data_IF_687159487120
#
_entry.id   IF_687159487120
#
_cell.length_a   1.000
_cell.length_b   1.000
_cell.length_c   1.000
_cell.angle_alpha   90.00
_cell.angle_beta   90.00
_cell.angle_gamma   90.00
#
_symmetry.space_group_name_H-M   'P 1'
#
loop_
_entity.id
_entity.type
_entity.pdbx_description
1 polymer ?
#
# COMPACT_ATOMS: atom_id res chain seq x y z
N UNK A 1 -4.92 22.95 2.04
CA UNK A 1 -4.39 21.63 2.25
C UNK A 1 -5.60 20.67 2.76
N UNK A 2 -6.06 19.66 1.72
CA UNK A 2 -7.02 18.39 2.19
C UNK A 2 -6.02 17.16 2.85
N UNK A 3 -6.18 17.27 4.47
CA UNK A 3 -5.72 15.74 5.25
C UNK A 3 -6.85 14.81 4.73
N UNK A 4 -6.28 13.99 4.72
CA UNK A 4 -7.58 12.30 4.49
C UNK A 4 -7.43 11.74 5.53
N UNK A 5 -7.08 12.17 6.98
CA UNK A 5 -7.75 11.72 8.24
C UNK A 5 -9.34 12.68 8.44
N UNK A 6 -9.93 13.45 7.22
CA UNK A 6 -10.82 14.02 7.09
C UNK A 6 -11.85 13.35 6.42
N UNK A 7 -11.36 12.27 5.48
CA UNK A 7 -12.26 11.66 4.67
C UNK A 7 -12.09 10.19 5.42
N UNK A 8 -13.56 9.97 6.44
CA UNK A 8 -14.04 8.78 6.59
C UNK A 8 -14.06 7.42 5.91
N UNK A 9 -13.11 6.79 5.97
CA UNK A 9 -12.85 5.57 5.16
C UNK A 9 -12.15 4.57 5.93
N UNK A 10 -12.24 3.51 5.18
CA UNK A 10 -11.20 1.96 6.00
C UNK A 10 -10.55 1.11 4.89
N UNK A 11 -9.47 1.26 5.29
CA UNK A 11 -8.45 0.46 4.24
C UNK A 11 -8.28 -1.26 4.55
N UNK A 12 -8.77 -1.78 3.86
CA UNK A 12 -8.89 -3.04 3.88
C UNK A 12 -7.97 -3.66 3.13
N UNK A 13 -7.37 -4.81 3.71
CA UNK A 13 -5.76 -5.43 3.23
C UNK A 13 -6.11 -6.68 2.91
N UNK A 14 -5.81 -6.76 1.74
CA UNK A 14 -6.05 -8.56 0.96
C UNK A 14 -4.66 -8.99 0.84
N UNK A 15 -4.29 -9.49 1.87
CA UNK A 15 -3.13 -10.77 1.84
C UNK A 15 -2.58 -11.50 0.59
N UNK A 16 -3.66 -11.73 -0.27
CA UNK A 16 -3.96 -12.77 -1.01
C UNK A 16 -3.68 -14.08 -0.77
N UNK A 17 -3.02 -14.62 -1.65
CA UNK A 17 -2.51 -15.89 -1.53
C UNK A 17 -0.92 -16.71 -1.53
N UNK A 18 -0.45 -17.13 -0.60
CA UNK A 18 1.01 -17.48 -0.68
C UNK A 18 1.52 -17.97 -1.70
N UNK A 19 2.51 -17.24 -2.49
CA UNK A 19 2.96 -17.09 -3.48
C UNK A 19 2.90 -16.87 -5.09
N UNK A 20 1.62 -15.71 -5.03
CA UNK A 20 0.45 -16.26 -6.01
C UNK A 20 0.84 -14.39 -6.05
N UNK A 21 1.55 -13.43 -5.94
CA UNK A 21 1.86 -12.43 -5.53
C UNK A 21 0.02 -11.13 -6.14
N UNK A 22 -1.39 -11.98 -5.57
CA UNK A 22 -2.05 -10.88 -5.76
C UNK A 22 -2.31 -10.23 -4.36
N UNK A 23 -1.65 -9.82 -3.76
CA UNK A 23 -2.22 -8.79 -2.43
C UNK A 23 -2.98 -7.75 -3.25
N UNK A 24 -3.50 -6.84 -2.34
CA UNK A 24 -4.36 -6.10 -3.08
C UNK A 24 -4.71 -5.38 -1.85
N UNK A 25 -4.89 -3.91 -2.36
CA UNK A 25 -5.69 -3.04 -1.16
C UNK A 25 -6.56 -2.68 -1.66
N UNK A 26 -8.40 -2.50 -0.84
CA UNK A 26 -8.99 -1.71 -0.76
C UNK A 26 -9.33 -0.81 0.00
N UNK A 27 -10.19 -0.12 -0.40
CA UNK A 27 -10.53 1.32 0.00
C UNK A 27 -12.00 1.37 0.14
N UNK A 28 -12.43 1.43 1.63
CA UNK A 28 -13.84 1.89 1.49
C UNK A 28 -14.45 3.28 2.09
N UNK A 29 -14.97 3.90 1.47
CA UNK A 29 -15.39 5.01 1.74
C UNK A 29 -17.09 5.28 2.49
N UNK A 30 -16.64 5.41 3.97
CA UNK A 30 -18.35 5.59 4.66
C UNK A 30 -19.12 6.37 4.19
N UNK A 31 -18.92 7.23 4.12
CA UNK A 31 -19.71 8.60 3.30
C UNK A 31 -20.58 8.20 2.25
N UNK A 32 -19.70 8.17 1.09
CA UNK A 32 -20.46 7.18 -0.28
C UNK A 32 -21.09 6.06 0.12
N UNK A 33 -20.54 5.19 1.24
CA UNK A 33 -20.61 3.86 1.02
C UNK A 33 -20.19 2.97 -0.31
N UNK A 34 -19.29 3.21 -0.60
CA UNK A 34 -18.99 2.50 -2.27
C UNK A 34 -17.13 2.39 -1.67
N UNK A 35 -16.84 0.33 -2.33
CA UNK A 35 -16.14 -0.08 -1.96
C UNK A 35 -15.23 0.31 -3.32
N UNK A 36 -14.12 0.68 -3.44
CA UNK A 36 -12.49 1.01 -4.30
C UNK A 36 -11.94 -0.54 -4.38
N UNK A 37 -12.06 -1.60 -5.58
CA UNK A 37 -11.25 -2.06 -4.82
C UNK A 37 -9.57 -1.88 -5.84
N UNK A 38 -8.72 -2.83 -5.28
CA UNK A 38 -7.13 -2.73 -6.06
C UNK A 38 -6.91 -1.27 -6.23
N UNK A 39 -7.19 -0.41 -5.38
CA UNK A 39 -6.69 0.82 -5.58
C UNK A 39 -5.22 1.20 -5.91
N UNK A 40 -4.29 0.92 -5.11
CA UNK A 40 -2.68 0.84 -5.85
C UNK A 40 -2.75 0.11 -6.91
N UNK A 41 -2.87 -0.77 -7.65
CA UNK A 41 -2.96 -1.35 -9.04
C UNK A 41 -3.54 -0.29 -9.89
N UNK A 42 -4.61 0.11 -9.58
CA UNK A 42 -5.27 1.05 -10.89
C UNK A 42 -4.38 2.41 -10.43
N UNK A 43 -4.27 2.90 -9.58
CA UNK A 43 -3.13 4.16 -9.51
C UNK A 43 -1.77 4.17 -9.60
N UNK A 44 -0.89 2.78 -9.48
CA UNK A 44 0.65 2.87 -10.05
C UNK A 44 1.13 1.97 -10.97
N UNK A 45 -0.21 0.91 -11.78
CA UNK A 45 0.33 0.26 -13.16
C UNK A 45 0.86 -1.49 -12.38
N UNK A 46 1.39 -1.36 -10.81
CA UNK A 46 1.87 -2.50 -10.66
C UNK A 46 1.29 -2.82 -9.11
N UNK A 47 1.49 -4.49 -8.59
CA UNK A 47 0.83 -5.09 -7.74
C UNK A 47 1.88 -4.79 -6.51
N UNK A 48 1.34 -4.66 -5.17
CA UNK A 48 1.63 -4.51 -4.22
C UNK A 48 2.77 -5.17 -3.81
N UNK A 49 2.88 -6.48 -3.75
CA UNK A 49 3.50 -7.53 -3.71
C UNK A 49 3.08 -8.81 -3.39
N UNK A 50 3.33 -9.72 -2.98
CA UNK A 50 3.29 -11.05 -2.11
C UNK A 50 3.06 -10.74 -0.52
N UNK A 51 1.99 -11.20 -0.30
CA UNK A 51 1.26 -11.38 0.89
C UNK A 51 1.36 -9.98 2.40
N UNK A 52 0.57 -9.44 1.56
CA UNK A 52 0.50 -7.47 2.28
C UNK A 52 -0.34 -7.88 3.76
N UNK A 53 0.62 -7.92 4.78
CA UNK A 53 0.06 -8.25 6.17
C UNK A 53 -0.38 -6.96 7.25
N UNK A 54 0.31 -5.82 7.21
CA UNK A 54 -0.11 -4.96 7.67
C UNK A 54 0.24 -3.90 7.10
N UNK A 55 -0.55 -2.24 7.98
CA UNK A 55 0.01 -1.09 7.10
C UNK A 55 -0.73 0.04 8.20
N UNK A 56 0.35 0.73 8.50
CA UNK A 56 0.37 1.90 9.42
C UNK A 56 0.25 3.30 8.45
N UNK A 57 -0.67 4.42 8.69
CA UNK A 57 -1.28 6.46 8.98
C UNK A 57 -0.09 6.42 9.30
N UNK A 58 1.17 7.28 8.80
CA UNK A 58 2.02 8.91 9.80
C UNK A 58 1.35 9.41 8.51
N UNK A 59 1.23 10.80 9.48
CA UNK A 59 0.80 11.97 8.21
C UNK A 59 -0.43 11.82 7.23
N UNK A 60 0.45 12.12 6.07
CA UNK A 60 -0.39 11.80 4.78
C UNK A 60 0.34 10.68 3.70
N UNK A 61 1.10 9.53 4.66
CA UNK A 61 1.88 8.47 3.84
C UNK A 61 1.28 7.26 5.02
N UNK A 62 1.08 6.20 3.91
CA UNK A 62 0.94 4.81 4.47
C UNK A 62 2.09 4.09 4.48
N UNK A 63 2.54 3.43 4.55
CA UNK A 63 3.33 2.24 5.09
C UNK A 63 2.54 0.98 5.08
N UNK A 64 2.89 -0.05 4.01
CA UNK A 64 2.84 -1.53 4.01
C UNK A 64 3.88 -2.48 4.02
N UNK A 65 3.82 -3.16 4.84
CA UNK A 65 4.82 -4.00 5.14
C UNK A 65 4.15 -5.41 4.61
N UNK A 66 5.30 -5.53 3.52
CA UNK A 66 4.87 -6.88 2.73
C UNK A 66 5.90 -7.80 2.85
N UNK A 67 5.17 -8.67 3.73
CA UNK A 67 6.07 -9.87 4.20
C UNK A 67 7.01 -10.98 3.53
N UNK A 68 6.15 -11.44 2.56
CA UNK A 68 6.94 -12.72 2.05
C UNK A 68 7.74 -11.44 0.56
N UNK A 69 7.61 -10.25 1.00
CA UNK A 69 8.67 -8.82 -0.27
C UNK A 69 10.29 -8.73 0.57
N UNK A 70 10.18 -9.10 1.96
CA UNK A 70 10.69 -8.23 2.88
C UNK A 70 11.31 -7.00 2.35
N UNK A 71 9.93 -6.09 1.95
CA UNK A 71 9.68 -4.98 1.79
C UNK A 71 8.53 -4.06 2.57
N UNK A 72 8.68 -2.65 2.30
CA UNK A 72 7.86 -1.67 3.37
C UNK A 72 7.57 -0.80 2.15
N UNK A 73 6.46 -0.61 1.61
CA UNK A 73 5.78 0.14 0.42
C UNK A 73 5.27 1.22 1.22
N UNK A 74 6.15 2.41 0.89
CA UNK A 74 5.55 3.85 1.05
C UNK A 74 4.53 4.11 0.06
N UNK A 75 3.27 4.86 0.31
CA UNK A 75 2.48 5.62 -0.42
C UNK A 75 1.84 6.61 0.22
N UNK A 76 1.43 8.15 -0.46
CA UNK A 76 0.76 8.37 -0.31
C UNK A 76 -0.98 8.04 0.10
N UNK A 77 -1.77 8.34 1.11
CA UNK A 77 -2.67 7.67 1.71
C UNK A 77 -3.90 8.45 1.16
N UNK A 78 -3.95 9.81 0.29
CA UNK A 78 -4.40 10.83 -0.05
C UNK A 78 -4.66 10.28 -1.82
N UNK A 79 -3.75 9.67 -2.23
CA UNK A 79 -3.58 10.12 -3.96
C UNK A 79 -3.44 8.04 -4.41
N UNK A 80 -3.23 7.50 -3.10
CA UNK A 80 -2.97 6.14 -3.73
C UNK A 80 -1.57 5.78 -4.12
N UNK A 81 -1.42 6.75 -4.13
CA UNK A 81 0.08 7.03 -5.18
C UNK A 81 1.11 7.13 -4.60
N UNK A 82 2.47 5.62 -5.46
CA UNK A 82 3.62 5.20 -4.94
C UNK A 82 4.81 6.09 -4.41
N UNK A 83 5.25 6.24 -3.41
CA UNK A 83 6.60 6.98 -3.05
C UNK A 83 7.93 6.28 -2.72
N UNK A 84 8.17 5.33 -2.19
CA UNK A 84 9.56 4.41 -2.34
C UNK A 84 9.08 3.43 -1.47
N UNK A 85 9.95 2.27 -1.35
CA UNK A 85 10.44 1.52 -1.29
C UNK A 85 11.55 1.36 -0.18
N UNK A 86 11.19 0.52 1.33
CA UNK A 86 12.04 0.48 2.55
C UNK A 86 12.31 -0.93 2.46
N UNK A 87 13.71 -0.98 2.22
CA UNK A 87 14.18 -2.67 1.84
C UNK A 87 15.10 -2.47 3.51
N UNK A 88 14.81 -3.43 3.77
CA UNK A 88 15.75 -4.29 5.19
C UNK A 88 16.81 -5.05 4.75
N UNK A 89 18.20 -4.74 4.52
CA UNK A 89 19.49 -5.62 4.04
C UNK A 89 20.14 -5.60 3.06
N UNK A 90 21.25 -4.32 3.11
CA UNK A 90 22.33 -4.29 2.62
C UNK A 90 22.22 -4.70 0.70
N UNK A 91 22.38 -3.52 0.38
CA UNK A 91 23.27 -3.69 -1.01
C UNK A 91 23.89 -2.35 -1.10
N UNK A 92 25.34 -2.15 -0.14
CA UNK A 92 26.17 -1.21 -0.66
C UNK A 92 26.96 -1.76 -2.02
N UNK A 93 26.57 -1.06 -2.73
CA UNK A 93 27.31 -1.92 -4.64
C UNK A 93 26.64 -2.35 -5.07
N UNK A 94 26.28 -2.36 -6.46
CA UNK A 94 27.28 -1.76 -7.87
C UNK A 94 26.27 -0.92 -8.66
N UNK A 95 26.57 0.37 -8.84
CA UNK A 95 26.56 0.54 -10.25
C UNK A 95 27.46 -0.06 -10.62
N UNK A 96 26.67 -1.12 -11.88
CA UNK A 96 27.59 -1.73 -12.97
C UNK A 96 26.92 -0.98 -14.26
#
# INVERSE_FOLDING_TARGET
>A
MRNFYEEEGVFILNEGNYTYGNSSLSFYNTQSRQISNQVFFKTNGFPVGDVLQSMTLMDSLAFLVVNNSGKVLVMNANTFKFKAIIQGWYRLGSCS
#
